data_IF_070165020942
#
_entry.id   IF_070165020942
#
_cell.length_a   1.000
_cell.length_b   1.000
_cell.length_c   1.000
_cell.angle_alpha   90.00
_cell.angle_beta   90.00
_cell.angle_gamma   90.00
#
_symmetry.space_group_name_H-M   'P 1'
#
loop_
_entity.id
_entity.type
_entity.pdbx_description
1 polymer ?
#
# COMPACT_ATOMS: atom_id res chain seq x y z
N UNK A 1 -41.13 1.31 -6.48
CA UNK A 1 -39.98 0.56 -5.29
C UNK A 1 -38.81 0.91 -5.75
N UNK A 2 -38.26 1.90 -5.08
CA UNK A 2 -37.20 2.62 -5.13
C UNK A 2 -35.99 1.70 -5.06
N UNK A 3 -35.13 1.13 -5.62
CA UNK A 3 -33.69 0.38 -5.25
C UNK A 3 -32.86 1.10 -4.29
N UNK A 4 -32.72 1.17 -3.21
CA UNK A 4 -31.76 1.23 -2.38
C UNK A 4 -30.45 0.74 -2.97
N UNK A 5 -29.60 1.10 -4.00
CA UNK A 5 -28.42 0.91 -3.97
C UNK A 5 -27.27 1.24 -2.72
N UNK A 6 -27.15 0.14 -1.66
CA UNK A 6 -26.68 0.56 -0.61
C UNK A 6 -25.02 0.63 -1.38
N UNK A 7 -24.84 1.61 -1.01
CA UNK A 7 -23.38 2.01 -0.92
C UNK A 7 -22.51 1.44 -0.39
N UNK A 8 -21.73 0.35 -0.68
CA UNK A 8 -20.76 -0.56 0.07
C UNK A 8 -19.81 -0.07 0.87
N UNK A 9 -19.47 0.09 1.95
CA UNK A 9 -18.59 0.88 2.61
C UNK A 9 -17.41 0.45 1.98
N UNK A 10 -16.38 1.46 1.07
CA UNK A 10 -15.44 2.08 0.96
C UNK A 10 -14.55 2.25 2.02
N UNK A 11 -14.21 0.85 2.84
CA UNK A 11 -13.43 0.95 3.57
C UNK A 11 -11.60 0.68 3.09
N UNK A 12 -10.92 1.10 3.12
CA UNK A 12 -9.31 1.21 2.41
C UNK A 12 -8.60 0.68 3.79
N UNK A 13 -8.09 -0.06 3.89
CA UNK A 13 -6.77 -0.32 4.76
C UNK A 13 -5.17 -0.51 4.52
N UNK A 14 -4.57 0.16 5.45
CA UNK A 14 -3.06 0.68 5.27
C UNK A 14 -2.53 -0.56 6.42
N UNK A 15 -1.86 -1.08 5.83
CA UNK A 15 -1.41 -2.37 6.84
C UNK A 15 -0.11 -2.34 7.16
N UNK A 16 0.44 -1.99 8.22
CA UNK A 16 1.94 -1.67 8.49
C UNK A 16 2.87 -3.08 8.61
N UNK A 17 3.69 -3.73 7.85
CA UNK A 17 4.60 -4.62 7.77
C UNK A 17 5.42 -4.92 8.86
N UNK A 18 5.90 -3.93 9.59
CA UNK A 18 6.57 -3.76 10.88
C UNK A 18 6.38 -3.96 12.30
N UNK A 19 5.56 -3.59 12.61
CA UNK A 19 4.30 -3.93 13.63
C UNK A 19 2.82 -4.60 13.28
N UNK A 20 2.21 -4.36 12.40
CA UNK A 20 0.70 -5.46 11.85
C UNK A 20 -0.02 -4.38 12.18
N UNK A 21 -0.13 -3.06 12.48
CA UNK A 21 -0.78 -2.03 12.40
C UNK A 21 -1.75 -1.90 11.22
N UNK A 22 -3.10 -1.93 11.75
CA UNK A 22 -3.98 -1.46 10.55
C UNK A 22 -4.62 -0.15 10.71
N UNK A 23 -4.81 0.66 9.70
CA UNK A 23 -5.14 2.15 9.73
C UNK A 23 -6.15 2.14 8.39
N UNK A 24 -7.53 2.53 8.94
CA UNK A 24 -8.84 2.64 8.32
C UNK A 24 -8.76 3.81 7.38
N UNK A 25 -8.53 3.83 6.21
CA UNK A 25 -8.84 5.05 4.98
C UNK A 25 -10.29 5.12 4.84
N UNK A 26 -10.86 6.21 5.53
CA UNK A 26 -12.00 6.59 4.94
C UNK A 26 -12.31 7.13 3.52
N UNK A 27 -11.33 7.61 2.93
CA UNK A 27 -11.20 8.80 1.47
C UNK A 27 -10.49 7.84 0.30
N UNK A 28 -11.22 7.55 0.12
CA UNK A 28 -10.78 6.40 -1.69
C UNK A 28 -10.12 7.40 -3.05
N UNK A 29 -9.07 7.52 -2.65
CA UNK A 29 -8.15 8.39 -4.00
C UNK A 29 -9.01 7.92 -5.18
N UNK A 30 -9.52 7.18 -5.73
CA UNK A 30 -9.66 6.24 -7.02
C UNK A 30 -10.97 6.88 -7.39
N UNK A 31 -12.20 7.05 -6.72
CA UNK A 31 -13.59 7.10 -6.79
C UNK A 31 -13.74 7.78 -8.23
N UNK A 32 -12.57 9.34 -8.27
CA UNK A 32 -12.87 9.97 -9.75
C UNK A 32 -11.89 9.09 -10.55
N UNK A 33 -10.99 8.64 -10.75
CA UNK A 33 -10.16 7.56 -11.48
C UNK A 33 -11.19 6.27 -11.78
N UNK A 34 -12.15 5.48 -11.13
CA UNK A 34 -13.30 4.81 -11.63
C UNK A 34 -14.09 5.43 -12.69
N UNK A 35 -14.53 6.48 -12.42
CA UNK A 35 -15.39 7.15 -13.17
C UNK A 35 -14.85 7.58 -14.53
N UNK A 36 -13.49 8.05 -14.56
CA UNK A 36 -13.18 8.44 -15.91
C UNK A 36 -12.95 6.83 -16.72
N UNK A 37 -12.22 5.89 -16.24
CA UNK A 37 -11.83 4.45 -16.49
C UNK A 37 -12.97 3.97 -17.12
N UNK A 38 -14.68 3.76 -16.20
CA UNK A 38 -15.65 3.62 -17.00
C UNK A 38 -16.07 4.35 -18.01
N UNK A 39 -16.16 5.84 -18.30
CA UNK A 39 -16.24 6.26 -19.55
C UNK A 39 -15.22 5.99 -20.60
N UNK A 40 -14.14 5.81 -20.09
CA UNK A 40 -13.33 5.78 -21.76
C UNK A 40 -13.03 4.71 -21.87
N UNK A 41 -13.29 3.37 -21.29
CA UNK A 41 -13.23 2.01 -21.23
C UNK A 41 -14.55 1.05 -21.99
N UNK A 42 -15.34 1.96 -21.73
CA UNK A 42 -17.32 1.72 -21.20
C UNK A 42 -17.49 0.47 -20.93
N UNK A 43 -16.63 0.24 -20.14
CA UNK A 43 -16.87 -1.33 -18.74
C UNK A 43 -17.44 -0.61 -17.84
N UNK A 44 -18.60 -1.39 -17.18
CA UNK A 44 -19.39 -1.12 -16.12
C UNK A 44 -18.39 -1.90 -14.56
N UNK A 45 -17.78 -0.57 -13.50
CA UNK A 45 -16.99 -1.06 -12.77
C UNK A 45 -18.09 -1.63 -11.70
N UNK A 46 -17.78 -2.75 -11.14
CA UNK A 46 -18.72 -3.23 -10.03
C UNK A 46 -18.36 -2.89 -8.34
N UNK A 47 -17.33 -2.30 -8.39
CA UNK A 47 -15.92 -1.87 -7.52
C UNK A 47 -14.74 -2.19 -7.45
N UNK A 48 -14.36 -1.83 -6.48
CA UNK A 48 -12.96 -1.66 -6.15
C UNK A 48 -12.32 -2.05 -4.59
N UNK A 49 -11.07 -2.67 -4.88
CA UNK A 49 -10.42 -3.07 -3.11
C UNK A 49 -8.98 -1.89 -3.31
N UNK A 50 -8.78 -1.56 -2.18
CA UNK A 50 -7.58 -1.29 -1.89
C UNK A 50 -7.07 -1.38 -0.84
N UNK A 51 -6.09 -2.31 -0.64
CA UNK A 51 -5.07 -2.70 0.44
C UNK A 51 -3.72 -2.31 0.13
N UNK A 52 -3.14 -1.51 1.20
CA UNK A 52 -1.54 -0.60 0.93
C UNK A 52 -1.07 -1.73 2.26
N UNK A 53 0.17 -1.51 1.69
CA UNK A 53 1.29 -2.15 2.77
C UNK A 53 2.75 -1.02 2.73
N UNK A 54 2.74 -0.76 4.15
CA UNK A 54 3.70 0.03 4.35
C UNK A 54 4.39 0.31 5.90
N UNK A 55 5.19 1.12 6.19
CA UNK A 55 5.93 1.22 7.17
C UNK A 55 4.97 2.18 7.86
N UNK A 56 4.85 2.41 9.31
CA UNK A 56 3.95 3.28 10.18
C UNK A 56 5.67 3.88 10.69
N UNK A 57 5.06 5.40 10.77
CA UNK A 57 6.01 6.08 11.42
C UNK A 57 7.20 5.47 12.17
N UNK A 58 6.93 4.67 13.31
CA UNK A 58 7.50 4.38 14.50
C UNK A 58 8.15 3.06 14.00
N UNK A 59 7.94 2.24 12.81
CA UNK A 59 8.71 1.25 12.04
C UNK A 59 10.08 1.64 11.27
N UNK A 60 9.44 3.03 10.73
CA UNK A 60 10.13 3.54 9.62
C UNK A 60 11.68 3.93 10.58
N UNK A 61 11.86 4.21 11.57
CA UNK A 61 12.92 4.57 12.21
C UNK A 61 13.44 3.33 12.34
N UNK A 62 12.67 2.17 12.92
CA UNK A 62 13.62 0.76 13.19
C UNK A 62 14.33 0.35 12.04
N UNK A 63 13.60 0.61 10.91
CA UNK A 63 13.71 -0.05 8.91
C UNK A 63 15.08 0.94 8.29
N UNK A 64 15.20 2.20 8.55
CA UNK A 64 16.47 3.02 8.19
C UNK A 64 17.88 2.26 8.77
N UNK A 65 17.71 2.18 10.04
CA UNK A 65 18.88 1.69 10.65
C UNK A 65 19.44 0.33 10.19
N UNK A 66 18.26 -0.41 9.40
CA UNK A 66 19.16 -1.74 8.68
C UNK A 66 19.87 -1.75 7.82
N UNK A 67 19.73 -0.54 7.04
CA UNK A 67 20.05 -0.19 5.48
C UNK A 67 21.49 0.22 5.17
N UNK A 68 22.23 0.47 6.72
CA UNK A 68 23.52 1.19 6.82
C UNK A 68 23.87 0.14 7.03
N UNK A 69 23.49 -0.76 7.51
CA UNK A 69 24.16 -1.94 7.88
C UNK A 69 24.42 -3.15 6.60
N UNK A 70 23.67 -3.02 6.01
CA UNK A 70 23.85 -3.83 4.58
C UNK A 70 24.90 -3.40 3.79
N UNK A 71 25.04 -2.43 3.32
CA UNK A 71 26.17 -1.69 2.76
C UNK A 71 27.29 -1.74 3.25
N UNK A 72 27.74 -2.11 4.42
CA UNK A 72 29.06 -2.12 5.35
C UNK A 72 29.50 -3.48 5.28
N UNK A 73 28.42 -4.70 4.84
CA UNK A 73 28.81 -5.87 5.21
C UNK A 73 29.29 -6.53 3.74
N UNK A 74 29.00 -5.82 2.92
CA UNK A 74 29.37 -6.04 1.07
C UNK A 74 30.74 -5.69 1.14
N UNK A 75 31.59 -5.47 2.05
CA UNK A 75 33.07 -4.61 1.54
C UNK A 75 34.06 -5.46 1.93
N UNK A 76 34.09 -7.08 2.79
CA UNK A 76 34.79 -7.58 3.63
C UNK A 76 34.70 -8.86 2.97
N UNK A 77 34.77 -9.43 1.56
CA UNK A 77 35.25 -10.59 1.39
C UNK A 77 35.85 -10.09 0.12
N UNK A 78 37.27 -9.98 0.18
CA UNK A 78 38.20 -9.82 -0.68
C UNK A 78 38.51 -11.51 -1.28
N UNK A 79 38.56 -11.36 -2.33
CA UNK A 79 38.79 -12.42 -2.86
C UNK A 79 40.48 -12.14 -3.45
N UNK A 80 41.42 -11.65 -2.84
CA UNK A 80 43.00 -11.11 -3.05
C UNK A 80 43.57 -12.00 -1.89
N UNK A 81 43.93 -13.50 -2.95
CA UNK A 81 45.05 -14.11 -2.39
C UNK A 81 45.08 -15.78 -3.04
N UNK A 82 45.77 -15.48 -4.70
CA UNK A 82 46.39 -16.70 -5.00
C UNK A 82 46.81 -15.95 -6.13
#
# INVERSE_FOLDING_TARGET
>A
MSYEFKRLSHKHYLFCLGCNKVLAINRCPLGNYEESLAKETNYIISGHKLDIYGYCPKCREKYAHKEETCVKKRQRHGWDQS
#
